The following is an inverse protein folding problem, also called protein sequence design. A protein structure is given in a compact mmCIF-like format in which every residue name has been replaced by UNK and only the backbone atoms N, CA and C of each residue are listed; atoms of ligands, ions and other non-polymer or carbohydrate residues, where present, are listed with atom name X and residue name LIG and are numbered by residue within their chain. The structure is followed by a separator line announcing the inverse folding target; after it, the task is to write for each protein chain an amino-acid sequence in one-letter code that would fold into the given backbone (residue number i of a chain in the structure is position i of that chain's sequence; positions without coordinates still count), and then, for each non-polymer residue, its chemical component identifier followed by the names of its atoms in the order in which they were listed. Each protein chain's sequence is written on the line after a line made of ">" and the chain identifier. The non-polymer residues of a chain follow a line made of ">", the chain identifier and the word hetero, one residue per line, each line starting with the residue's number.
data_IF_098881464020
#
_entry.id   IF_098881464020
#
_cell.length_a   1.000
_cell.length_b   1.000
_cell.length_c   1.000
_cell.angle_alpha   90.00
_cell.angle_beta   90.00
_cell.angle_gamma   90.00
#
_symmetry.space_group_name_H-M   'P 1'
#
loop_
_entity.id
_entity.type
_entity.pdbx_description
1 polymer ?
#
# COMPACT_ATOMS: atom_id res chain seq x y z
N UNK A 1 -35.07 28.77 25.67
CA UNK A 1 -34.96 28.49 26.87
C UNK A 1 -35.13 26.95 26.90
N UNK A 2 -34.37 26.16 27.28
CA UNK A 2 -34.85 25.15 28.51
C UNK A 2 -33.58 24.90 28.84
N UNK A 3 -33.03 24.95 30.11
CA UNK A 3 -32.04 24.52 30.55
C UNK A 3 -31.46 23.25 30.87
N UNK A 4 -30.66 22.25 31.13
CA UNK A 4 -31.09 21.05 32.74
C UNK A 4 -29.67 20.34 32.21
N UNK A 5 -28.14 20.53 32.48
CA UNK A 5 -27.50 20.13 33.75
C UNK A 5 -27.83 18.72 33.95
N UNK A 6 -26.76 18.11 33.51
CA UNK A 6 -26.56 16.93 34.19
C UNK A 6 -25.27 16.38 34.33
N UNK A 7 -24.38 17.35 34.75
CA UNK A 7 -23.17 17.21 36.03
C UNK A 7 -23.53 16.58 37.18
N UNK A 8 -23.68 15.22 37.61
CA UNK A 8 -22.96 14.88 38.72
C UNK A 8 -23.84 13.59 38.94
N UNK A 9 -22.22 12.94 38.87
CA UNK A 9 -22.36 11.22 39.43
C UNK A 9 -21.24 11.26 39.97
N UNK A 10 -21.22 11.60 41.14
CA UNK A 10 -19.55 11.66 41.41
C UNK A 10 -19.24 10.95 42.84
N UNK A 11 -20.31 10.44 42.83
CA UNK A 11 -20.34 9.30 44.19
C UNK A 11 -19.61 7.99 44.44
N UNK A 12 -18.69 7.97 43.48
CA UNK A 12 -17.59 6.53 43.74
C UNK A 12 -16.35 7.47 43.77
N UNK A 13 -16.87 8.08 45.12
CA UNK A 13 -15.39 8.09 45.93
C UNK A 13 -14.75 6.65 46.48
N UNK A 14 -13.46 5.86 46.05
CA UNK A 14 -13.06 5.20 47.06
C UNK A 14 -12.62 5.72 48.41
N UNK A 15 -12.91 4.80 49.37
CA UNK A 15 -13.13 5.04 50.73
C UNK A 15 -11.54 5.42 51.37
N UNK A 16 -11.30 6.36 51.72
CA UNK A 16 -10.15 6.77 52.75
C UNK A 16 -10.36 6.08 53.83
N UNK A 17 -9.07 5.50 53.95
CA UNK A 17 -8.34 4.92 55.61
C UNK A 17 -8.61 3.14 55.47
N UNK A 18 -7.85 2.27 55.04
CA UNK A 18 -6.91 1.51 55.70
C UNK A 18 -5.88 0.90 55.51
N UNK A 19 -4.78 1.04 56.54
CA UNK A 19 -3.88 -0.12 56.66
C UNK A 19 -2.67 -0.34 54.94
N UNK A 20 -1.88 0.74 55.19
CA UNK A 20 -0.43 -0.05 55.12
C UNK A 20 0.73 0.99 56.18
N UNK A 21 0.39 1.28 57.51
CA UNK A 21 1.50 1.55 58.78
C UNK A 21 2.77 0.56 57.83
N UNK A 22 3.88 0.93 57.56
CA UNK A 22 5.23 -0.45 57.84
C UNK A 22 5.79 -0.77 56.18
N UNK A 23 6.28 0.50 55.34
CA UNK A 23 6.66 0.54 54.36
C UNK A 23 8.23 1.75 54.73
N UNK A 24 9.27 0.89 54.18
CA UNK A 24 10.62 1.58 54.69
C UNK A 24 10.64 2.90 53.69
N UNK A 25 10.95 3.91 53.92
CA UNK A 25 11.19 5.30 53.22
C UNK A 25 12.10 4.77 51.83
N UNK A 26 11.59 4.69 50.70
CA UNK A 26 12.16 4.52 49.22
C UNK A 26 12.79 5.59 48.79
N UNK A 27 14.01 5.38 49.03
CA UNK A 27 15.06 6.80 49.13
C UNK A 27 14.83 6.97 47.50
N UNK A 28 14.90 8.40 47.21
CA UNK A 28 14.49 8.85 46.19
C UNK A 28 15.18 8.06 44.73
N UNK A 29 15.02 7.52 43.79
CA UNK A 29 15.62 7.62 42.52
C UNK A 29 15.04 8.24 41.67
N UNK A 30 15.45 9.75 41.95
CA UNK A 30 15.66 10.96 40.58
C UNK A 30 15.89 9.72 39.45
N UNK A 31 15.21 9.37 38.22
CA UNK A 31 15.51 8.78 37.36
C UNK A 31 15.85 9.54 36.31
N UNK A 32 16.51 10.16 35.70
CA UNK A 32 17.13 11.33 35.11
C UNK A 32 16.73 10.83 33.79
N UNK A 33 15.85 11.57 33.61
CA UNK A 33 14.86 10.96 32.10
C UNK A 33 15.63 11.60 30.74
N UNK A 34 16.27 12.68 31.32
CA UNK A 34 17.09 14.06 30.45
C UNK A 34 18.38 13.10 29.74
N UNK A 35 18.89 12.15 30.11
CA UNK A 35 20.25 11.55 29.84
C UNK A 35 20.08 10.32 28.42
N UNK A 36 18.65 10.25 28.48
CA UNK A 36 18.42 8.91 27.13
C UNK A 36 18.02 10.00 25.78
N UNK A 37 17.79 11.31 25.74
CA UNK A 37 17.52 12.35 24.84
C UNK A 37 18.83 12.67 24.17
N UNK A 38 19.47 13.00 25.27
CA UNK A 38 20.79 13.70 24.83
C UNK A 38 22.08 12.86 23.98
N UNK A 39 21.79 11.38 24.30
CA UNK A 39 22.37 10.44 23.19
C UNK A 39 22.03 10.60 21.79
N UNK A 40 21.01 10.63 21.51
CA UNK A 40 20.28 10.50 19.86
C UNK A 40 21.80 12.42 19.27
N UNK A 41 22.85 11.98 18.98
CA UNK A 41 23.54 12.51 18.93
C UNK A 41 23.37 13.26 17.43
N UNK A 42 23.04 14.53 17.03
CA UNK A 42 22.12 14.93 15.74
C UNK A 42 23.05 14.38 14.25
N UNK A 43 24.20 14.04 14.94
CA UNK A 43 25.69 13.63 13.56
C UNK A 43 25.00 12.08 13.51
N UNK A 44 24.09 11.43 14.49
CA UNK A 44 24.17 9.94 13.94
C UNK A 44 22.66 9.46 13.20
N UNK A 45 22.11 10.79 13.18
CA UNK A 45 20.33 10.72 12.69
C UNK A 45 20.69 10.79 11.19
N UNK A 46 21.66 11.66 10.98
CA UNK A 46 21.55 12.23 9.50
C UNK A 46 22.04 10.57 9.01
N UNK A 47 22.79 9.70 8.91
CA UNK A 47 23.56 8.50 8.98
C UNK A 47 22.70 7.72 8.81
N UNK A 48 21.76 7.25 9.75
CA UNK A 48 20.29 6.58 10.24
C UNK A 48 19.49 6.73 8.82
N UNK A 49 19.10 8.20 8.64
CA UNK A 49 18.50 8.20 7.63
C UNK A 49 19.19 7.97 6.26
N UNK A 50 20.25 8.17 5.46
CA UNK A 50 20.82 7.83 4.87
C UNK A 50 21.07 6.13 4.30
N UNK A 51 21.16 6.03 5.19
CA UNK A 51 21.30 4.21 5.14
C UNK A 51 19.88 3.46 5.56
N UNK A 52 18.35 4.12 6.00
CA UNK A 52 17.32 3.89 5.50
C UNK A 52 16.97 3.40 3.88
N UNK A 53 17.51 5.18 3.49
CA UNK A 53 17.24 5.27 2.19
C UNK A 53 17.90 4.56 1.29
N UNK A 54 19.46 4.65 1.36
CA UNK A 54 20.56 3.81 0.53
C UNK A 54 20.40 2.46 0.43
N UNK A 55 20.29 1.45 1.67
CA UNK A 55 19.97 0.22 1.54
C UNK A 55 18.92 -0.62 0.72
N UNK A 56 17.42 0.25 0.96
CA UNK A 56 16.90 -0.54 0.07
C UNK A 56 16.73 -0.11 -1.44
N UNK A 57 17.80 1.17 -1.53
CA UNK A 57 17.98 1.98 -2.94
C UNK A 57 18.93 0.51 -4.10
N UNK A 58 19.90 0.10 -2.87
CA UNK A 58 20.80 -0.73 -3.56
C UNK A 58 20.35 -2.23 -3.63
N UNK A 59 19.35 -2.41 -3.10
CA UNK A 59 18.66 -4.00 -3.09
C UNK A 59 17.95 -3.79 -3.95
N UNK A 60 17.10 -2.72 -4.05
CA UNK A 60 16.27 -2.62 -5.62
C UNK A 60 17.07 -2.96 -6.67
N UNK A 61 18.65 -2.11 -6.72
CA UNK A 61 19.33 -1.91 -8.20
C UNK A 61 19.48 -3.45 -7.99
N UNK A 62 20.03 -3.97 -7.25
CA UNK A 62 20.72 -5.82 -7.06
C UNK A 62 19.14 -6.49 -7.69
N UNK A 63 18.02 -6.33 -6.93
CA UNK A 63 16.97 -7.07 -7.90
C UNK A 63 16.86 -6.67 -9.48
N UNK A 64 17.16 -5.34 -9.57
CA UNK A 64 16.72 -4.69 -11.10
C UNK A 64 17.74 -5.58 -11.86
N UNK A 65 19.12 -5.21 -11.68
CA UNK A 65 20.26 -6.14 -12.56
C UNK A 65 20.20 -8.00 -12.86
N UNK A 66 19.77 -7.93 -11.78
CA UNK A 66 19.33 -9.96 -11.37
C UNK A 66 18.59 -10.25 -12.84
N UNK A 67 17.26 -9.05 -12.09
CA UNK A 67 16.08 -9.24 -13.39
C UNK A 67 16.56 -9.41 -14.83
N UNK A 68 17.34 -8.72 -14.98
CA UNK A 68 17.76 -8.16 -16.69
C UNK A 68 18.34 -9.52 -17.00
N UNK A 69 19.21 -10.56 -16.59
CA UNK A 69 19.72 -11.82 -17.00
C UNK A 69 18.46 -12.46 -16.90
N UNK A 70 17.38 -12.59 -16.19
CA UNK A 70 15.81 -13.37 -16.11
C UNK A 70 15.17 -13.45 -16.88
N UNK A 71 15.48 -11.62 -17.75
CA UNK A 71 14.09 -11.20 -18.53
C UNK A 71 13.74 -11.64 -19.25
N UNK A 72 14.44 -12.18 -19.82
CA UNK A 72 14.04 -13.35 -21.53
C UNK A 72 13.38 -14.62 -20.93
N UNK A 73 13.21 -15.03 -19.95
CA UNK A 73 12.42 -16.25 -18.76
C UNK A 73 11.37 -15.96 -18.49
N UNK A 74 11.32 -14.89 -17.75
CA UNK A 74 10.09 -14.29 -17.29
C UNK A 74 9.07 -13.65 -17.37
N UNK A 75 9.60 -12.58 -18.50
CA UNK A 75 8.68 -11.92 -19.93
C UNK A 75 7.13 -12.98 -20.36
N UNK A 76 7.38 -14.19 -20.93
CA UNK A 76 6.99 -15.11 -21.86
C UNK A 76 5.46 -15.68 -20.50
N UNK A 77 6.38 -15.67 -19.36
CA UNK A 77 5.55 -16.41 -17.79
C UNK A 77 4.39 -15.33 -17.29
N UNK A 78 5.15 -13.80 -17.18
CA UNK A 78 4.38 -12.82 -16.36
C UNK A 78 3.81 -12.49 -17.65
N UNK A 79 3.65 -12.18 -19.09
CA UNK A 79 2.75 -12.03 -20.44
C UNK A 79 1.95 -12.94 -20.43
N UNK A 80 1.89 -14.55 -20.48
CA UNK A 80 0.86 -15.14 -20.79
C UNK A 80 0.33 -15.80 -19.67
N UNK A 81 0.63 -16.04 -18.48
CA UNK A 81 0.00 -16.49 -17.21
C UNK A 81 -0.47 -15.90 -16.37
N UNK A 82 0.64 -14.46 -15.97
CA UNK A 82 0.02 -13.71 -14.81
C UNK A 82 -1.16 -12.64 -15.09
N UNK A 83 -0.67 -11.96 -16.53
CA UNK A 83 -2.02 -10.77 -17.05
C UNK A 83 -3.01 -11.83 -17.03
N UNK A 84 -3.26 -13.14 -17.70
CA UNK A 84 -4.34 -13.32 -17.82
C UNK A 84 -5.15 -13.83 -16.54
N UNK A 85 -4.44 -14.51 -15.61
CA UNK A 85 -4.59 -14.85 -14.01
C UNK A 85 -5.26 -13.56 -13.21
N UNK A 86 -4.50 -12.06 -13.42
CA UNK A 86 -4.96 -10.53 -12.55
C UNK A 86 -6.70 -10.87 -13.59
N UNK A 87 -6.28 -11.03 -14.70
CA UNK A 87 -7.34 -10.67 -15.37
C UNK A 87 -8.92 -11.69 -15.29
N UNK A 88 -8.86 -12.73 -14.84
CA UNK A 88 -9.83 -13.38 -14.27
C UNK A 88 -10.17 -13.56 -13.07
N UNK A 89 -8.77 -12.88 -12.20
CA UNK A 89 -9.24 -12.58 -10.46
C UNK A 89 -10.23 -11.40 -10.50
N UNK A 90 -9.97 -10.33 -11.13
CA UNK A 90 -10.75 -8.94 -11.48
C UNK A 90 -12.36 -9.35 -11.69
N UNK A 91 -12.58 -10.33 -12.92
CA UNK A 91 -13.23 -10.75 -13.66
C UNK A 91 -14.55 -11.36 -12.41
N UNK A 92 -13.77 -12.40 -11.85
CA UNK A 92 -14.62 -12.95 -10.59
C UNK A 92 -14.94 -12.51 -9.50
N UNK A 93 -13.98 -10.77 -9.06
CA UNK A 93 -14.38 -10.57 -7.80
C UNK A 93 -15.60 -9.19 -8.64
N UNK A 94 -15.24 -9.01 -9.59
CA UNK A 94 -16.40 -7.94 -10.35
C UNK A 94 -18.21 -8.52 -10.30
N UNK A 95 -17.52 -10.51 -10.56
CA UNK A 95 -18.94 -10.90 -10.72
C UNK A 95 -19.31 -11.56 -9.20
N UNK A 96 -18.45 -11.18 -8.31
CA UNK A 96 -18.79 -11.14 -6.78
C UNK A 96 -19.49 -10.16 -6.34
N UNK A 97 -19.40 -8.89 -6.91
CA UNK A 97 -20.26 -7.74 -6.62
C UNK A 97 -21.46 -7.81 -6.51
N UNK A 98 -22.07 -8.22 -7.51
CA UNK A 98 -23.36 -8.28 -8.07
C UNK A 98 -24.29 -9.16 -7.09
N UNK A 99 -23.40 -10.07 -6.04
CA UNK A 99 -24.29 -10.39 -4.92
C UNK A 99 -24.26 -9.56 -3.29
N UNK A 100 -25.07 -9.41 -2.96
CA UNK A 100 -25.74 -8.57 -2.10
C UNK A 100 -24.78 -8.62 -0.48
N UNK A 101 -24.55 -10.56 -0.49
CA UNK A 101 -23.65 -10.91 0.87
C UNK A 101 -22.86 -10.53 0.84
N UNK A 102 -21.68 -10.88 -0.39
CA UNK A 102 -19.91 -10.83 -0.80
C UNK A 102 -19.55 -9.12 -1.23
N UNK A 103 -20.45 -8.32 -1.52
CA UNK A 103 -20.07 -7.11 -1.96
C UNK A 103 -19.12 -5.97 -1.67
N UNK A 104 -19.29 -6.63 0.08
CA UNK A 104 -18.17 -5.61 0.90
C UNK A 104 -16.66 -6.54 0.60
N UNK A 105 -17.00 -7.75 0.31
CA UNK A 105 -15.40 -8.34 0.63
C UNK A 105 -14.98 -8.32 -0.71
N UNK A 106 -15.73 -8.50 -1.77
CA UNK A 106 -15.06 -8.19 -3.65
C UNK A 106 -14.75 -6.33 -3.09
N UNK A 107 -15.43 -5.82 -2.84
CA UNK A 107 -14.82 -4.40 -2.84
C UNK A 107 -13.58 -3.85 -2.61
N UNK A 108 -13.24 -4.94 -1.28
CA UNK A 108 -11.93 -4.70 -0.69
C UNK A 108 -11.13 -4.85 -1.53
N UNK A 109 -11.24 -6.43 -2.10
CA UNK A 109 -10.46 -7.03 -2.87
C UNK A 109 -10.04 -6.53 -4.13
N UNK A 110 -10.85 -5.57 -4.27
CA UNK A 110 -10.74 -5.00 -5.70
C UNK A 110 -9.73 -3.81 -5.49
N UNK A 111 -9.98 -3.26 -4.11
CA UNK A 111 -9.31 -2.02 -3.79
C UNK A 111 -7.68 -2.03 -3.97
N UNK A 112 -7.58 -3.80 -2.87
CA UNK A 112 -6.12 -3.82 -2.61
C UNK A 112 -5.79 -4.50 -4.08
N UNK A 113 -6.09 -5.44 -4.68
CA UNK A 113 -5.82 -6.14 -6.26
C UNK A 113 -5.55 -4.26 -7.19
N UNK A 114 -5.98 -3.75 -6.70
CA UNK A 114 -5.58 -2.55 -7.97
C UNK A 114 -3.89 -1.95 -7.63
N UNK A 115 -4.05 -1.72 -6.27
CA UNK A 115 -2.06 -1.87 -6.11
C UNK A 115 -1.63 -3.00 -6.91
N UNK A 116 -1.77 -4.19 -6.60
CA UNK A 116 -1.07 -5.22 -7.31
C UNK A 116 -1.08 -4.92 -8.71
N UNK A 117 -2.35 -4.75 -9.15
CA UNK A 117 -1.89 -4.39 -10.67
C UNK A 117 -1.12 -3.26 -11.00
N UNK A 118 -0.98 -1.99 -10.39
CA UNK A 118 -0.24 -1.38 -10.61
C UNK A 118 1.29 -1.78 -10.76
N UNK A 119 1.67 -2.78 -9.74
CA UNK A 119 2.72 -2.77 -9.50
C UNK A 119 3.08 -4.01 -10.45
N UNK A 120 1.79 -4.61 -11.26
CA UNK A 120 2.18 -5.43 -12.23
C UNK A 120 2.46 -4.88 -13.36
N UNK A 121 1.97 -3.92 -13.60
CA UNK A 121 1.78 -3.17 -15.24
C UNK A 121 3.33 -2.17 -14.73
N UNK A 122 3.65 -2.01 -13.73
CA UNK A 122 5.16 -1.43 -13.62
C UNK A 122 6.48 -2.42 -13.57
N UNK A 123 6.13 -3.81 -13.36
CA UNK A 123 6.79 -4.84 -13.41
C UNK A 123 7.07 -5.16 -15.33
N UNK A 124 5.94 -4.75 -15.54
CA UNK A 124 5.63 -5.60 -17.17
C UNK A 124 6.78 -4.67 -17.89
N UNK A 125 6.29 -3.27 -17.96
CA UNK A 125 7.43 -2.50 -18.62
C UNK A 125 8.74 -2.21 -18.40
N UNK A 126 9.00 -2.51 -16.60
CA UNK A 126 10.45 -2.86 -16.52
C UNK A 126 11.15 -3.81 -16.89
N UNK A 127 10.62 -5.21 -17.63
CA UNK A 127 10.51 -6.11 -18.33
C UNK A 127 10.80 -6.11 -19.79
N UNK A 128 9.85 -5.35 -20.45
CA UNK A 128 9.99 -5.01 -21.74
C UNK A 128 10.75 -3.82 -21.88
N UNK A 129 10.90 -3.08 -21.16
CA UNK A 129 12.07 -1.54 -21.47
C UNK A 129 13.66 -2.65 -21.07
N UNK A 130 13.80 -3.15 -20.34
CA UNK A 130 15.29 -4.42 -20.21
C UNK A 130 15.06 -4.79 -21.47
N UNK A 131 14.35 -5.92 -21.74
CA UNK A 131 14.36 -6.69 -23.25
C UNK A 131 14.70 -6.00 -24.44
N UNK A 132 14.48 -4.76 -24.57
CA UNK A 132 14.32 -4.28 -26.02
C UNK A 132 15.71 -3.17 -25.56
N UNK A 133 15.67 -2.18 -24.37
CA UNK A 133 16.54 -1.09 -24.85
C UNK A 133 17.63 -1.59 -23.60
N UNK A 134 17.99 -2.52 -23.05
CA UNK A 134 18.72 -2.88 -21.67
C UNK A 134 18.66 -1.94 -20.45
N UNK A 135 19.86 -2.62 -19.82
CA UNK A 135 20.03 -1.51 -18.64
C UNK A 135 20.25 -0.28 -18.22
N UNK A 136 20.84 0.46 -19.35
CA UNK A 136 20.87 1.98 -19.67
C UNK A 136 19.58 2.22 -19.43
N UNK A 137 18.63 2.28 -20.28
CA UNK A 137 17.13 2.77 -20.45
C UNK A 137 16.53 2.63 -18.97
N UNK A 138 16.64 1.51 -18.70
CA UNK A 138 15.69 0.80 -16.95
C UNK A 138 16.56 1.96 -16.28
N UNK A 139 17.63 2.14 -15.84
CA UNK A 139 18.34 3.36 -15.03
C UNK A 139 18.22 4.77 -15.59
N UNK A 140 17.82 5.11 -16.65
CA UNK A 140 17.22 6.16 -17.13
C UNK A 140 15.57 6.48 -16.61
N UNK A 141 14.78 5.64 -16.94
CA UNK A 141 13.80 5.33 -16.20
C UNK A 141 13.07 5.59 -14.86
N UNK A 142 14.24 4.70 -14.43
CA UNK A 142 14.05 5.33 -12.35
C UNK A 142 14.69 6.19 -12.32
N UNK A 143 15.44 7.00 -12.70
CA UNK A 143 16.08 8.33 -12.52
C UNK A 143 14.79 9.47 -12.74
N UNK A 144 13.67 9.14 -13.68
CA UNK A 144 12.77 9.95 -13.78
C UNK A 144 11.26 9.53 -12.90
N UNK A 145 11.71 9.37 -11.73
CA UNK A 145 10.65 9.42 -10.60
C UNK A 145 10.13 8.31 -10.57
N UNK A 146 11.09 6.82 -11.21
CA UNK A 146 10.12 5.46 -11.82
C UNK A 146 8.81 5.63 -12.35
N UNK A 147 8.10 6.58 -12.48
CA UNK A 147 7.07 6.94 -13.31
C UNK A 147 7.40 6.73 -14.60
N UNK A 148 8.60 6.62 -15.03
CA UNK A 148 9.13 6.47 -16.73
C UNK A 148 9.49 4.89 -17.17
N UNK A 149 9.46 3.99 -15.99
CA UNK A 149 9.50 2.85 -16.57
C UNK A 149 8.23 2.10 -17.71
N UNK A 150 7.07 2.84 -16.82
CA UNK A 150 5.87 2.56 -17.74
C UNK A 150 5.74 3.37 -18.96
N UNK A 151 6.11 4.36 -19.45
CA UNK A 151 5.99 4.72 -20.59
C UNK A 151 7.04 4.42 -21.35
N UNK A 152 8.10 4.41 -21.16
CA UNK A 152 9.44 3.73 -21.76
C UNK A 152 9.06 2.20 -21.87
N UNK A 153 8.54 1.52 -21.08
CA UNK A 153 8.19 0.60 -21.72
C UNK A 153 6.87 0.39 -22.72
N UNK A 154 6.05 0.87 -22.83
CA UNK A 154 5.09 1.48 -23.91
C UNK A 154 5.65 2.08 -25.49
N UNK A 155 7.02 3.26 -25.06
CA UNK A 155 7.60 3.52 -25.98
C UNK A 155 8.38 2.08 -26.49
N UNK A 156 9.38 1.54 -25.71
CA UNK A 156 9.65 0.24 -26.40
C UNK A 156 9.08 -0.82 -27.03
N UNK A 157 8.08 -1.13 -26.55
CA UNK A 157 6.83 -1.81 -27.14
C UNK A 157 6.13 -1.37 -28.46
N UNK A 158 6.14 -0.24 -28.58
CA UNK A 158 5.80 0.19 -29.94
C UNK A 158 7.14 0.45 -31.10
N UNK A 159 7.99 0.89 -30.96
CA UNK A 159 9.13 0.78 -31.31
C UNK A 159 9.26 -0.96 -32.11
N UNK A 160 9.11 -1.81 -30.88
CA UNK A 160 9.69 -2.83 -31.80
C UNK A 160 8.66 -3.78 -32.23
N UNK A 161 7.50 -3.19 -32.46
CA UNK A 161 6.06 -3.73 -32.91
C UNK A 161 5.38 -4.91 -32.42
N UNK A 162 5.82 -5.12 -30.92
CA UNK A 162 5.09 -5.67 -29.79
C UNK A 162 4.16 -5.68 -29.66
N UNK A 163 2.50 -5.91 -30.39
CA UNK A 163 1.36 -5.75 -29.90
C UNK A 163 0.52 -6.52 -29.03
N UNK A 164 0.89 -7.51 -28.87
CA UNK A 164 0.79 -8.46 -27.31
C UNK A 164 1.30 -7.61 -26.24
N UNK A 165 2.44 -7.00 -26.05
CA UNK A 165 3.22 -6.48 -24.84
C UNK A 165 2.46 -5.42 -24.46
N UNK A 166 2.04 -4.70 -25.50
CA UNK A 166 0.83 -3.67 -25.82
C UNK A 166 -0.38 -3.99 -24.80
N UNK A 167 -0.71 -4.73 -26.01
CA UNK A 167 -2.71 -4.91 -24.99
C UNK A 167 -2.33 -5.24 -23.71
N UNK A 168 -0.98 -5.97 -23.39
CA UNK A 168 -1.32 -6.84 -21.68
C UNK A 168 -1.04 -5.63 -20.88
N UNK A 169 -0.27 -4.37 -21.59
CA UNK A 169 -0.04 -3.12 -20.68
C UNK A 169 -1.38 -2.63 -20.55
N UNK A 170 -1.97 -1.90 -21.37
CA UNK A 170 -3.32 -1.30 -21.54
C UNK A 170 -4.38 -2.21 -20.47
N UNK A 171 -4.42 -3.71 -20.77
CA UNK A 171 -4.76 -4.63 -20.46
C UNK A 171 -4.97 -4.36 -18.54
N UNK A 172 -3.94 -4.01 -17.94
CA UNK A 172 -3.29 -3.89 -16.70
C UNK A 172 -3.57 -2.83 -16.14
N UNK A 173 -3.26 -1.53 -17.40
CA UNK A 173 -3.83 -0.16 -16.72
C UNK A 173 -5.24 -0.06 -16.27
N UNK A 174 -6.23 -0.71 -17.60
CA UNK A 174 -7.46 -0.81 -17.37
C UNK A 174 -8.00 -1.45 -16.11
N UNK A 175 -7.65 -2.65 -15.82
CA UNK A 175 -7.78 -3.31 -14.44
C UNK A 175 -7.31 -2.41 -13.25
N UNK A 176 -6.03 -1.90 -13.18
CA UNK A 176 -5.83 -1.32 -12.21
C UNK A 176 -6.60 0.16 -12.16
N UNK A 177 -7.05 0.91 -12.90
CA UNK A 177 -8.04 2.14 -12.64
C UNK A 177 -9.08 1.74 -12.51
N UNK A 178 -9.87 0.99 -13.08
CA UNK A 178 -11.05 -0.21 -13.25
C UNK A 178 -11.35 -0.50 -11.60
N UNK A 179 -10.70 -1.25 -11.55
CA UNK A 179 -10.66 -1.72 -10.23
C UNK A 179 -10.78 -0.83 -8.98
N UNK A 180 -10.19 0.19 -8.68
CA UNK A 180 -10.01 1.22 -7.72
C UNK A 180 -11.33 2.18 -8.04
N UNK A 181 -11.60 2.06 -9.56
CA UNK A 181 -12.62 3.39 -9.20
C UNK A 181 -14.21 2.34 -8.99
N UNK A 182 -14.22 1.35 -9.26
CA UNK A 182 -15.36 0.40 -9.06
C UNK A 182 -15.24 -0.03 -7.52
N UNK A 183 -14.31 -0.06 -7.02
CA UNK A 183 -13.98 -0.18 -5.48
C UNK A 183 -14.60 1.07 -4.23
N UNK A 184 -14.32 2.03 -5.39
CA UNK A 184 -14.85 3.67 -4.29
C UNK A 184 -15.94 3.46 -4.61
N UNK A 185 -16.74 3.78 -5.56
CA UNK A 185 -18.36 3.58 -5.71
C UNK A 185 -18.96 2.70 -5.46
N UNK A 186 -18.74 1.39 -4.62
CA UNK A 186 -18.90 0.54 -4.39
C UNK A 186 -18.84 0.43 -2.41
N UNK A 187 -18.05 1.58 -2.33
CA UNK A 187 -17.66 1.97 -0.73
C UNK A 187 -18.68 2.93 -0.42
N UNK A 188 -19.09 3.94 -1.30
CA UNK A 188 -19.96 4.84 -1.26
C UNK A 188 -21.28 4.65 -0.89
N UNK A 189 -21.64 3.64 -1.67
CA UNK A 189 -23.16 3.38 -1.67
C UNK A 189 -23.34 2.47 -0.37
N UNK A 190 -22.35 1.57 0.14
CA UNK A 190 -22.55 0.81 1.04
C UNK A 190 -22.73 1.81 2.55
N UNK A 191 -22.06 2.49 2.27
CA UNK A 191 -21.49 3.70 3.45
C UNK A 191 -23.10 4.60 4.02
N UNK A 192 -24.16 4.44 2.75
CA UNK A 192 -25.08 5.37 2.53
C UNK A 192 -26.00 4.49 3.09
N UNK A 193 -26.38 2.91 2.46
CA UNK A 193 -27.28 2.31 3.15
C UNK A 193 -27.36 1.76 4.19
N UNK A 194 -25.81 1.86 5.00
CA UNK A 194 -25.68 1.50 6.56
C UNK A 194 -26.55 3.18 7.24
N UNK A 195 -26.10 4.20 7.06
CA UNK A 195 -26.54 4.79 7.03
C UNK A 195 -28.13 5.23 7.66
N UNK A 196 -29.14 4.92 6.36
CA UNK A 196 -30.56 4.54 6.41
C UNK A 196 -30.75 3.80 7.71
N UNK A 197 -30.31 2.36 7.33
CA UNK A 197 -30.91 1.44 8.58
C UNK A 197 -30.69 2.07 9.59
N UNK A 198 -29.61 2.84 10.01
CA UNK A 198 -29.93 3.01 11.77
C UNK A 198 -30.83 4.45 12.11
N UNK A 199 -31.12 4.73 11.24
CA UNK A 199 -32.62 5.65 11.24
C UNK A 199 -33.39 5.32 11.28
N UNK A 200 -33.85 4.09 10.68
CA UNK A 200 -35.21 3.11 10.74
C UNK A 200 -34.88 2.16 11.82
N UNK A 201 -34.14 1.97 12.47
CA UNK A 201 -33.90 0.93 13.59
C UNK A 201 -33.90 1.72 15.18
N UNK A 202 -34.63 3.10 15.11
CA UNK A 202 -34.50 4.27 16.41
C UNK A 202 -36.26 4.71 16.75
#
# INVERSE_FOLDING_TARGET
>A
MRSDDRWTDRSKQPVEGEVLEGMPAQKGRARNSNFRWKLLNRGNLRWIGLLLICLPAVIALGVVLSLGFWSEYILPVFSNTIVPAFGLSALILVALTFFEATRQRAARALHIGSWVYWLAIWMLGFLITMQYWGVFAVITGLILFGIGVIPLGVAAAILHTNGQALLHMVTLLLLAIGSRRLALQLKTSDQYRRKIWKYFSL
#
